data_IF_842575451406
#
_entry.id   IF_842575451406
#
_cell.length_a   1.000
_cell.length_b   1.000
_cell.length_c   1.000
_cell.angle_alpha   90.00
_cell.angle_beta   90.00
_cell.angle_gamma   90.00
#
_symmetry.space_group_name_H-M   'P 1'
#
loop_
_entity.id
_entity.type
_entity.pdbx_description
1 polymer ?
#
# COMPACT_ATOMS: atom_id res chain seq x y z
N UNK A 1 54.78 19.67 -40.34
CA UNK A 1 54.54 20.37 -38.83
C UNK A 1 53.31 19.61 -39.28
N UNK A 2 52.42 18.75 -38.35
CA UNK A 2 51.67 17.77 -38.34
C UNK A 2 50.91 17.91 -37.61
N UNK A 3 49.65 18.46 -37.71
CA UNK A 3 48.43 19.09 -37.39
C UNK A 3 47.57 18.31 -36.59
N UNK A 4 47.64 18.53 -35.18
CA UNK A 4 46.71 17.71 -34.26
C UNK A 4 45.05 17.58 -34.42
N UNK A 5 44.61 15.93 -34.88
CA UNK A 5 43.28 16.12 -34.67
C UNK A 5 42.87 15.73 -33.31
N UNK A 6 41.73 16.85 -33.62
CA UNK A 6 40.85 17.71 -32.57
C UNK A 6 39.96 16.41 -32.46
N UNK A 7 40.85 15.43 -31.04
CA UNK A 7 39.26 14.70 -30.40
C UNK A 7 38.49 15.60 -29.96
N UNK A 8 37.28 15.18 -30.69
CA UNK A 8 35.83 16.04 -29.93
C UNK A 8 35.74 15.00 -28.67
N UNK A 9 35.06 15.41 -27.70
CA UNK A 9 35.01 14.96 -26.56
C UNK A 9 33.91 13.98 -26.53
N UNK A 10 33.79 13.20 -25.80
CA UNK A 10 31.99 12.12 -26.39
C UNK A 10 30.91 12.78 -25.76
N UNK A 11 29.95 13.13 -26.59
CA UNK A 11 28.82 13.79 -26.24
C UNK A 11 28.14 13.13 -24.96
N UNK A 12 27.76 13.22 -23.83
CA UNK A 12 26.61 13.16 -22.69
C UNK A 12 25.62 13.34 -23.64
N UNK A 13 25.14 11.40 -23.74
CA UNK A 13 23.57 11.82 -23.82
C UNK A 13 22.93 11.46 -23.17
N UNK A 14 22.12 12.74 -23.13
CA UNK A 14 21.45 13.18 -22.14
C UNK A 14 19.74 12.34 -22.26
N UNK A 15 19.45 11.70 -20.98
CA UNK A 15 18.19 11.02 -20.72
C UNK A 15 17.70 11.91 -19.95
N UNK A 16 16.03 11.48 -20.64
CA UNK A 16 14.96 12.40 -19.98
C UNK A 16 15.11 11.70 -18.57
N UNK A 17 13.61 12.32 -17.66
CA UNK A 17 13.30 11.74 -16.52
C UNK A 17 12.67 10.13 -16.33
N UNK A 18 12.67 9.51 -17.78
CA UNK A 18 12.03 8.22 -17.91
C UNK A 18 13.24 7.82 -18.17
N UNK A 19 14.27 7.80 -18.38
CA UNK A 19 15.89 7.43 -18.56
C UNK A 19 15.64 6.79 -20.08
N UNK A 20 15.18 7.65 -20.73
CA UNK A 20 15.31 7.34 -22.40
C UNK A 20 16.62 8.19 -23.28
N UNK A 21 16.88 8.13 -24.06
CA UNK A 21 17.59 8.97 -24.73
C UNK A 21 17.27 9.89 -25.85
N UNK A 22 17.15 10.93 -26.09
CA UNK A 22 16.56 11.95 -26.84
C UNK A 22 16.86 11.58 -28.30
N UNK A 23 17.66 10.74 -28.67
CA UNK A 23 18.52 10.37 -30.08
C UNK A 23 17.62 9.11 -30.92
N UNK A 24 16.40 9.28 -31.38
CA UNK A 24 15.43 8.43 -32.19
C UNK A 24 14.04 8.67 -31.96
N UNK A 25 13.69 9.65 -31.48
CA UNK A 25 12.05 10.09 -31.08
C UNK A 25 11.72 10.67 -32.25
N UNK A 26 10.63 10.27 -32.77
CA UNK A 26 9.67 10.94 -34.27
C UNK A 26 8.99 11.92 -33.04
N UNK A 27 8.54 11.53 -31.88
CA UNK A 27 7.86 12.04 -31.03
C UNK A 27 8.21 12.07 -29.64
N UNK A 28 8.13 13.24 -29.37
CA UNK A 28 8.51 13.25 -27.95
C UNK A 28 7.74 14.39 -27.16
N UNK A 29 6.60 14.27 -26.08
CA UNK A 29 6.20 15.17 -25.65
C UNK A 29 6.23 15.10 -24.03
N UNK A 30 6.13 16.36 -23.60
CA UNK A 30 6.00 16.18 -21.55
C UNK A 30 4.95 17.42 -21.78
N UNK A 31 4.24 17.19 -20.52
CA UNK A 31 3.30 18.21 -20.21
C UNK A 31 3.15 17.66 -18.60
N UNK A 32 3.17 18.72 -17.62
CA UNK A 32 2.82 18.38 -16.34
C UNK A 32 1.63 19.23 -15.81
N UNK A 33 0.87 18.52 -14.69
CA UNK A 33 -0.09 19.17 -14.05
C UNK A 33 0.07 19.07 -12.52
N UNK A 34 -0.70 19.46 -11.33
CA UNK A 34 -0.68 19.53 -10.44
C UNK A 34 -0.27 18.26 -9.39
N UNK A 35 -0.93 17.77 -10.20
CA UNK A 35 -1.21 15.97 -9.67
C UNK A 35 -0.90 14.94 -11.02
N UNK A 36 -0.45 14.75 -11.88
CA UNK A 36 -0.62 13.81 -12.89
C UNK A 36 0.70 14.78 -13.80
N UNK A 37 1.69 13.88 -14.65
CA UNK A 37 2.43 14.16 -15.62
C UNK A 37 2.09 13.03 -16.94
N UNK A 38 2.36 13.72 -17.88
CA UNK A 38 2.20 13.05 -19.03
C UNK A 38 3.01 12.93 -20.31
N UNK A 39 3.36 11.96 -20.94
CA UNK A 39 4.26 11.66 -21.94
C UNK A 39 3.63 11.42 -23.12
N UNK A 40 3.87 11.31 -24.33
CA UNK A 40 3.87 11.10 -25.67
C UNK A 40 5.11 10.58 -26.01
N UNK A 41 5.75 8.92 -26.32
CA UNK A 41 7.71 8.48 -26.78
C UNK A 41 6.55 8.00 -27.73
N UNK A 42 7.42 8.07 -28.67
CA UNK A 42 7.21 7.34 -30.69
C UNK A 42 8.96 7.44 -31.21
N UNK A 43 8.93 6.60 -31.14
CA UNK A 43 10.28 6.03 -31.87
C UNK A 43 10.35 5.15 -33.38
N UNK A 44 11.30 5.36 -34.13
CA UNK A 44 11.50 4.97 -35.61
C UNK A 44 12.83 4.48 -35.38
N UNK A 45 12.74 3.46 -36.09
CA UNK A 45 14.31 3.29 -36.49
C UNK A 45 15.59 3.14 -35.38
N UNK A 46 14.42 2.73 -33.74
CA UNK A 46 15.24 2.71 -32.84
C UNK A 46 16.86 1.38 -33.05
N UNK A 47 17.82 1.82 -32.16
CA UNK A 47 19.09 1.06 -32.50
C UNK A 47 19.08 0.43 -30.64
N UNK A 48 19.27 -0.95 -30.59
CA UNK A 48 19.04 -1.43 -28.99
C UNK A 48 19.51 -0.54 -28.15
N UNK A 49 18.75 0.11 -27.64
CA UNK A 49 18.50 1.15 -26.33
C UNK A 49 18.06 0.67 -24.83
N UNK A 50 19.23 0.86 -23.64
CA UNK A 50 19.14 0.63 -22.43
C UNK A 50 18.48 1.77 -21.70
N UNK A 51 17.09 1.65 -21.29
CA UNK A 51 16.41 2.69 -20.53
C UNK A 51 16.57 2.08 -18.91
N UNK A 52 17.06 3.23 -18.08
CA UNK A 52 17.50 3.20 -16.47
C UNK A 52 16.70 3.97 -15.53
N UNK A 53 15.73 3.64 -15.22
CA UNK A 53 15.08 4.68 -13.93
C UNK A 53 15.68 4.12 -12.63
N UNK A 54 16.14 5.03 -11.74
CA UNK A 54 16.49 4.68 -10.44
C UNK A 54 15.23 5.18 -9.37
N UNK A 55 14.61 4.19 -8.53
CA UNK A 55 14.12 3.67 -7.81
C UNK A 55 13.96 5.64 -6.75
N UNK A 56 12.46 5.61 -6.88
CA UNK A 56 12.27 7.21 -6.43
C UNK A 56 10.60 7.30 -5.78
N UNK A 57 10.09 8.55 -5.39
CA UNK A 57 9.37 8.59 -4.73
C UNK A 57 7.88 9.25 -5.39
N UNK A 58 8.04 8.90 -6.84
CA UNK A 58 7.15 9.62 -7.80
C UNK A 58 6.06 8.76 -7.88
N UNK A 59 5.90 8.10 -7.35
CA UNK A 59 4.49 7.35 -7.78
C UNK A 59 4.61 6.35 -8.92
N UNK A 60 3.04 6.27 -9.68
CA UNK A 60 2.84 4.88 -10.54
C UNK A 60 3.30 5.11 -11.65
N UNK A 61 3.65 4.86 -12.87
CA UNK A 61 3.65 4.91 -14.23
C UNK A 61 2.93 3.87 -14.94
N UNK A 62 2.07 4.33 -15.55
CA UNK A 62 1.18 3.69 -16.69
C UNK A 62 1.35 4.03 -18.11
N UNK A 63 2.05 2.92 -18.63
CA UNK A 63 2.05 3.15 -20.44
C UNK A 63 1.33 2.50 -21.13
N UNK A 64 0.60 3.37 -22.36
CA UNK A 64 -0.14 2.34 -23.02
C UNK A 64 0.51 2.31 -24.55
N UNK A 65 0.81 1.03 -24.85
CA UNK A 65 1.02 0.96 -26.55
C UNK A 65 0.17 0.67 -27.28
N UNK A 66 0.04 2.52 -28.26
CA UNK A 66 -0.86 2.45 -29.56
C UNK A 66 -0.34 2.24 -31.13
N UNK A 67 0.85 1.40 -30.64
CA UNK A 67 1.29 0.41 -31.96
C UNK A 67 1.52 -1.28 -31.46
N UNK A 68 1.27 -1.70 -32.09
CA UNK A 68 2.07 -3.27 -31.87
C UNK A 68 3.43 -3.41 -32.12
N UNK A 69 3.84 -4.80 -31.89
CA UNK A 69 5.53 -4.94 -32.32
C UNK A 69 6.54 -4.91 -31.95
N UNK A 70 6.15 -3.75 -30.73
CA UNK A 70 7.01 -3.56 -29.50
C UNK A 70 7.82 -4.60 -29.00
N UNK A 71 9.09 -4.98 -29.01
CA UNK A 71 9.85 -5.63 -27.83
C UNK A 71 10.44 -4.98 -26.74
N UNK A 72 10.57 -5.33 -25.44
CA UNK A 72 11.41 -5.32 -24.95
C UNK A 72 11.75 -6.19 -23.43
N UNK A 73 12.96 -6.62 -23.04
CA UNK A 73 13.67 -7.06 -21.95
C UNK A 73 13.78 -6.23 -20.82
N UNK A 74 13.10 -6.60 -19.75
CA UNK A 74 12.89 -5.95 -18.56
C UNK A 74 14.20 -6.67 -17.55
N UNK A 75 15.22 -6.17 -16.88
CA UNK A 75 15.82 -6.76 -16.22
C UNK A 75 16.05 -6.48 -14.51
N UNK A 76 16.06 -7.48 -13.86
CA UNK A 76 15.59 -7.49 -12.55
C UNK A 76 16.72 -8.21 -11.92
N UNK A 77 17.95 -7.18 -11.35
CA UNK A 77 18.75 -8.59 -10.97
C UNK A 77 19.05 -8.93 -11.62
N UNK A 78 19.61 -10.76 -11.24
CA UNK A 78 20.07 -11.42 -12.18
C UNK A 78 19.12 -12.15 -13.03
N UNK A 79 17.78 -11.16 -13.22
CA UNK A 79 16.49 -12.14 -13.67
C UNK A 79 15.92 -11.32 -14.97
N UNK A 80 16.04 -11.63 -16.16
CA UNK A 80 15.26 -10.86 -17.49
C UNK A 80 14.40 -11.87 -18.00
N UNK A 81 13.50 -11.07 -18.06
CA UNK A 81 11.87 -11.37 -19.32
C UNK A 81 11.78 -10.51 -20.11
N UNK A 82 11.58 -11.43 -21.10
CA UNK A 82 11.04 -10.35 -22.58
C UNK A 82 9.63 -10.46 -22.78
N UNK A 83 9.52 -8.93 -22.91
CA UNK A 83 8.06 -9.01 -23.75
C UNK A 83 7.47 -8.41 -24.63
N UNK A 84 6.02 -8.39 -25.44
CA UNK A 84 6.22 -8.27 -26.66
C UNK A 84 4.75 -7.56 -26.44
N UNK A 85 4.89 -6.60 -26.98
CA UNK A 85 3.43 -5.56 -26.33
C UNK A 85 2.65 -5.46 -27.80
N UNK A 86 1.49 -5.74 -28.06
CA UNK A 86 0.66 -5.57 -29.08
C UNK A 86 -0.19 -4.14 -29.06
N UNK A 87 -0.52 -3.47 -29.97
CA UNK A 87 -1.48 -2.45 -29.34
C UNK A 87 -2.24 -2.53 -28.58
N UNK A 88 -2.98 -1.50 -27.68
CA UNK A 88 -3.54 -1.63 -26.96
C UNK A 88 -3.57 -2.35 -25.05
N UNK A 89 -1.90 -3.15 -25.72
CA UNK A 89 -0.83 -3.41 -24.45
C UNK A 89 -0.65 -2.16 -23.38
N UNK A 90 -1.09 -2.63 -22.27
CA UNK A 90 -0.60 -1.81 -20.69
C UNK A 90 1.11 -2.47 -20.12
N UNK A 91 1.51 -1.51 -19.46
CA UNK A 91 2.45 -1.49 -18.73
C UNK A 91 1.80 -1.02 -17.36
N UNK A 92 2.06 -1.34 -16.21
CA UNK A 92 2.39 -0.55 -14.90
C UNK A 92 3.56 -0.83 -14.24
N UNK A 93 3.98 0.33 -13.61
CA UNK A 93 5.22 0.43 -13.20
C UNK A 93 5.24 1.18 -11.84
N UNK A 94 5.62 0.92 -10.61
CA UNK A 94 5.53 1.46 -9.04
C UNK A 94 7.51 2.20 -9.44
N UNK A 95 7.11 3.79 -9.18
CA UNK A 95 8.59 4.07 -9.08
C UNK A 95 9.55 4.04 -7.87
N UNK A 96 9.07 3.27 -6.75
CA UNK A 96 9.69 2.96 -5.65
C UNK A 96 10.67 1.32 -5.65
N UNK A 97 10.39 0.93 -7.22
CA UNK A 97 11.63 0.21 -8.05
C UNK A 97 12.24 0.52 -8.36
N UNK A 98 13.62 -0.11 -8.86
CA UNK A 98 14.63 0.36 -9.84
C UNK A 98 14.24 -0.40 -11.18
N UNK A 99 14.37 0.46 -12.23
CA UNK A 99 13.71 -0.28 -13.73
C UNK A 99 14.87 -0.12 -14.34
N UNK A 100 15.61 -1.21 -15.21
CA UNK A 100 15.80 -1.36 -16.73
C UNK A 100 15.15 -2.28 -17.18
N UNK A 101 15.42 -1.96 -18.67
CA UNK A 101 14.96 -2.34 -19.73
C UNK A 101 15.72 -2.02 -20.99
N UNK A 102 15.84 -3.75 -22.02
CA UNK A 102 16.86 -3.07 -23.02
C UNK A 102 15.16 -3.04 -24.16
N UNK A 103 15.66 -1.84 -24.59
CA UNK A 103 14.28 -1.69 -25.60
C UNK A 103 14.88 -2.38 -27.79
N UNK A 104 14.18 -2.78 -27.79
CA UNK A 104 14.56 -4.24 -28.86
C UNK A 104 14.11 -3.85 -29.90
N UNK A 105 12.74 -2.90 -30.25
CA UNK A 105 12.12 -2.73 -31.18
C UNK A 105 11.84 -1.05 -31.16
N UNK A 106 11.08 -0.14 -32.24
CA UNK A 106 10.58 0.81 -32.44
C UNK A 106 9.55 0.55 -31.04
N UNK A 107 8.81 1.73 -30.76
CA UNK A 107 7.67 1.97 -30.15
C UNK A 107 6.73 3.19 -30.09
N UNK A 108 5.69 2.99 -29.77
CA UNK A 108 4.55 4.26 -29.38
C UNK A 108 3.83 4.24 -28.37
N UNK A 109 4.07 4.82 -27.71
CA UNK A 109 3.46 5.18 -26.18
C UNK A 109 2.59 6.13 -25.60
N UNK A 110 1.59 6.38 -25.13
CA UNK A 110 1.33 7.65 -24.05
C UNK A 110 1.31 6.88 -22.95
N UNK A 111 1.90 7.56 -22.19
CA UNK A 111 2.07 7.58 -20.80
C UNK A 111 1.51 8.33 -19.83
N UNK A 112 1.13 8.28 -18.74
CA UNK A 112 0.25 8.99 -17.93
C UNK A 112 1.27 8.40 -16.15
N UNK A 113 1.80 9.37 -15.35
CA UNK A 113 2.41 9.45 -14.03
C UNK A 113 1.61 10.00 -13.06
N UNK A 114 1.26 9.17 -11.81
CA UNK A 114 0.54 9.14 -11.50
C UNK A 114 1.09 9.79 -9.90
N UNK A 115 0.68 11.38 -9.86
CA UNK A 115 1.37 11.31 -8.39
C UNK A 115 1.05 10.04 -6.98
N UNK A 116 1.62 10.43 -6.31
CA UNK A 116 1.24 9.74 -4.55
C UNK A 116 -0.08 11.18 -4.15
N UNK A 117 -0.05 11.69 -4.21
CA UNK A 117 -1.17 12.67 -3.88
C UNK A 117 -2.28 12.24 -4.57
N UNK A 118 -2.44 12.24 -5.53
CA UNK A 118 -3.44 11.88 -6.77
C UNK A 118 -3.95 10.07 -6.27
N UNK A 119 -2.74 8.79 -6.07
CA UNK A 119 -3.13 8.09 -5.90
C UNK A 119 -4.15 7.93 -4.17
N UNK A 120 -3.25 8.71 -3.18
CA UNK A 120 -3.73 8.75 -1.95
C UNK A 120 -5.46 9.41 -2.13
N UNK A 121 -5.68 11.09 -2.98
CA UNK A 121 -7.04 11.08 -3.07
C UNK A 121 -8.11 10.20 -3.47
N UNK A 122 -7.57 9.56 -5.04
CA UNK A 122 -8.54 7.94 -4.86
C UNK A 122 -8.99 7.54 -3.85
N UNK A 123 -8.22 6.87 -2.99
CA UNK A 123 -8.21 6.39 -1.87
C UNK A 123 -9.42 6.49 -1.09
N UNK A 124 -9.59 7.57 -1.13
CA UNK A 124 -10.22 8.77 0.11
C UNK A 124 -11.38 8.83 -0.43
N UNK A 125 -11.80 8.61 -1.90
CA UNK A 125 -13.10 8.73 -2.43
C UNK A 125 -13.33 7.64 -2.84
N UNK A 126 -13.07 6.31 -2.70
CA UNK A 126 -13.92 5.08 -2.77
C UNK A 126 -12.90 3.74 -1.63
N UNK A 127 -14.06 3.63 -1.07
CA UNK A 127 -13.96 2.41 -0.20
C UNK A 127 -12.29 3.23 0.47
N UNK A 128 -12.64 2.18 2.18
CA UNK A 128 -11.46 2.21 2.72
C UNK A 128 -9.98 1.65 2.46
N UNK A 129 -10.28 0.86 1.19
CA UNK A 129 -8.79 0.14 0.73
C UNK A 129 -7.76 1.15 0.43
N UNK A 130 -6.77 1.15 1.12
CA UNK A 130 -5.36 1.83 0.73
C UNK A 130 -5.05 0.84 -0.49
N UNK A 131 -4.63 1.62 -1.58
CA UNK A 131 -3.34 0.97 -2.83
C UNK A 131 -2.05 0.98 -2.02
N UNK A 132 -2.08 -0.35 -1.72
CA UNK A 132 -0.66 -1.35 -1.29
C UNK A 132 0.75 -1.18 -1.91
N UNK A 133 0.31 -0.95 -3.43
CA UNK A 133 1.09 -0.55 -4.62
C UNK A 133 0.35 -1.00 -5.52
N UNK A 134 0.91 -1.06 -6.64
CA UNK A 134 0.61 -1.26 -7.98
C UNK A 134 1.05 -2.90 -8.51
N UNK A 135 0.29 -3.76 -8.68
CA UNK A 135 1.11 -5.17 -9.22
C UNK A 135 1.68 -4.94 -10.62
N UNK A 136 2.97 -5.34 -10.71
CA UNK A 136 3.82 -4.92 -11.99
C UNK A 136 3.76 -5.66 -13.30
N UNK A 137 2.20 -4.78 -13.96
CA UNK A 137 1.52 -5.65 -15.04
C UNK A 137 2.33 -5.05 -16.35
N UNK A 138 2.69 -6.09 -17.20
CA UNK A 138 3.54 -5.82 -18.16
C UNK A 138 2.58 -6.70 -19.66
N UNK A 139 2.33 -6.15 -20.47
CA UNK A 139 2.19 -6.55 -21.69
C UNK A 139 0.93 -7.11 -21.51
N UNK A 140 -0.34 -6.52 -20.77
CA UNK A 140 -1.66 -6.84 -20.88
C UNK A 140 -2.66 -5.76 -21.55
N UNK A 141 -3.37 -6.43 -22.33
CA UNK A 141 -4.39 -6.00 -23.08
C UNK A 141 -5.38 -5.43 -22.29
N UNK A 142 -5.91 -4.40 -22.59
CA UNK A 142 -6.74 -3.37 -21.47
C UNK A 142 -7.38 -2.85 -22.08
N UNK A 143 -8.77 -2.90 -22.94
CA UNK A 143 -9.50 -2.39 -24.81
C UNK A 143 -9.77 -0.73 -23.68
N UNK A 144 -10.13 -0.51 -22.67
CA UNK A 144 -10.85 1.28 -22.41
C UNK A 144 -9.16 1.98 -22.10
N UNK A 145 -8.31 0.91 -21.26
CA UNK A 145 -6.75 2.46 -21.38
C UNK A 145 -6.06 2.27 -22.67
N UNK A 146 -6.78 1.54 -24.08
CA UNK A 146 -6.21 1.36 -25.21
C UNK A 146 -6.91 2.58 -25.88
N UNK A 147 -8.50 2.34 -25.60
CA UNK A 147 -9.32 3.90 -26.33
C UNK A 147 -8.90 5.22 -25.74
N UNK A 148 -8.70 5.02 -24.20
CA UNK A 148 -8.48 6.30 -23.53
C UNK A 148 -6.78 7.17 -24.03
N UNK A 149 -5.82 6.19 -24.15
CA UNK A 149 -4.72 6.18 -24.83
C UNK A 149 -4.52 6.91 -26.01
N UNK A 150 -5.66 6.37 -26.94
CA UNK A 150 -5.57 6.87 -27.90
C UNK A 150 -5.75 8.71 -28.29
N UNK A 151 -6.96 8.66 -26.98
CA UNK A 151 -7.59 9.88 -26.99
C UNK A 151 -6.64 10.47 -26.52
N UNK A 152 -5.64 10.46 -25.36
CA UNK A 152 -4.74 11.29 -24.81
C UNK A 152 -3.45 11.55 -25.95
N UNK A 153 -3.26 10.78 -26.71
CA UNK A 153 -2.25 10.69 -27.76
C UNK A 153 -2.50 12.03 -28.77
N UNK A 154 -3.52 12.00 -29.02
CA UNK A 154 -4.52 13.17 -30.26
C UNK A 154 -4.41 14.57 -29.21
N UNK A 155 -4.91 14.57 -28.15
CA UNK A 155 -4.77 15.53 -27.30
C UNK A 155 -3.60 16.34 -26.97
N UNK A 156 -2.61 15.49 -26.81
CA UNK A 156 -1.15 15.67 -26.61
C UNK A 156 -0.77 16.36 -27.67
N UNK A 157 -0.85 16.12 -28.80
CA UNK A 157 -0.37 16.63 -30.27
C UNK A 157 -0.76 18.00 -30.68
N UNK A 158 -2.00 18.46 -30.34
CA UNK A 158 -2.69 19.54 -31.05
C UNK A 158 -2.07 20.93 -30.10
N UNK A 159 -1.80 20.87 -28.41
CA UNK A 159 -1.25 22.10 -27.95
C UNK A 159 -2.28 23.31 -27.88
N UNK A 160 -3.95 23.02 -27.73
CA UNK A 160 -4.61 24.24 -27.88
C UNK A 160 -5.30 23.94 -25.79
N UNK A 161 -5.37 25.27 -25.23
CA UNK A 161 -5.82 25.75 -23.75
C UNK A 161 -6.69 24.70 -23.62
N UNK A 162 -7.51 24.43 -24.82
CA UNK A 162 -9.01 23.29 -24.54
C UNK A 162 -8.52 21.90 -24.83
N UNK A 163 -7.56 21.81 -25.09
CA UNK A 163 -6.94 20.33 -24.80
C UNK A 163 -6.02 19.88 -23.84
N UNK A 164 -5.70 21.12 -23.21
CA UNK A 164 -5.40 21.14 -21.43
C UNK A 164 -6.32 20.48 -20.73
N UNK A 165 -7.81 20.81 -20.64
CA UNK A 165 -8.38 20.23 -19.61
C UNK A 165 -9.03 18.77 -19.90
N UNK A 166 -9.03 18.65 -21.16
CA UNK A 166 -9.31 17.28 -21.87
C UNK A 166 -8.17 16.44 -21.37
N UNK A 167 -6.59 16.61 -22.07
CA UNK A 167 -5.18 16.03 -21.12
C UNK A 167 -5.83 15.57 -19.52
N UNK A 168 -6.26 16.64 -18.72
CA UNK A 168 -6.48 16.44 -17.30
C UNK A 168 -7.35 15.56 -17.31
N UNK A 169 -8.42 15.77 -17.86
CA UNK A 169 -9.53 14.67 -17.40
C UNK A 169 -9.67 13.13 -17.92
N UNK A 170 -8.95 13.09 -19.08
CA UNK A 170 -8.37 11.72 -19.80
C UNK A 170 -7.11 11.07 -18.56
N UNK A 171 -6.13 11.70 -17.96
CA UNK A 171 -5.52 11.79 -17.02
C UNK A 171 -5.88 11.08 -15.85
N UNK A 172 -7.05 11.77 -15.35
CA UNK A 172 -7.72 11.33 -14.40
C UNK A 172 -8.84 10.10 -14.82
N UNK A 173 -9.13 10.10 -15.96
CA UNK A 173 -9.88 8.78 -16.27
C UNK A 173 -9.19 7.28 -16.30
N UNK A 174 -7.42 7.62 -16.91
CA UNK A 174 -6.60 6.53 -16.75
C UNK A 174 -6.60 6.29 -15.99
N UNK A 175 -5.92 7.22 -14.72
CA UNK A 175 -5.38 7.33 -13.30
C UNK A 175 -6.76 6.28 -12.14
N UNK A 176 -7.98 6.74 -11.97
CA UNK A 176 -8.90 5.96 -11.92
C UNK A 176 -8.92 4.47 -12.05
N UNK A 177 -9.06 4.24 -13.17
CA UNK A 177 -9.31 3.09 -14.03
C UNK A 177 -7.91 2.00 -13.75
N UNK A 178 -6.74 2.10 -14.09
CA UNK A 178 -5.43 1.50 -13.71
C UNK A 178 -5.55 1.49 -12.28
N UNK A 179 -5.71 2.54 -11.60
CA UNK A 179 -5.96 2.19 -9.59
C UNK A 179 -6.80 1.04 -9.83
N UNK A 180 -8.31 1.16 -10.37
CA UNK A 180 -9.32 0.12 -10.34
C UNK A 180 -8.80 -1.56 -10.35
N UNK A 181 -8.20 -1.55 -11.73
CA UNK A 181 -7.79 -2.21 -12.39
C UNK A 181 -6.51 -3.07 -12.07
N UNK A 182 -5.36 -2.50 -11.74
CA UNK A 182 -3.80 -2.64 -11.17
C UNK A 182 -3.65 -2.61 -10.36
N UNK A 183 -3.74 -1.31 -9.71
CA UNK A 183 -3.96 -0.98 -7.86
C UNK A 183 -4.40 -2.23 -7.40
N UNK A 184 -2.91 -2.87 -6.63
CA UNK A 184 -3.41 -3.66 -6.01
C UNK A 184 -4.52 -3.74 -5.17
N UNK A 185 -6.02 -3.81 -4.76
CA UNK A 185 -6.72 -3.31 -3.80
C UNK A 185 -6.57 -4.42 -2.46
N UNK A 186 -5.71 -3.67 -2.08
CA UNK A 186 -5.80 -4.86 -0.47
C UNK A 186 -7.42 -4.31 0.02
N UNK A 187 -7.89 -5.10 -0.11
CA UNK A 187 -9.15 -4.37 0.94
C UNK A 187 -9.47 -5.06 2.46
N UNK A 188 -8.35 -4.11 2.68
CA UNK A 188 -8.34 -4.44 3.97
C UNK A 188 -7.51 -5.41 4.78
N UNK A 189 -6.87 -6.22 3.95
CA UNK A 189 -5.92 -7.52 4.25
C UNK A 189 -5.07 -7.02 5.28
N UNK A 190 -4.77 -5.71 5.44
CA UNK A 190 -3.86 -6.04 6.79
C UNK A 190 -4.54 -5.24 7.81
N UNK A 191 -5.45 -4.98 8.11
CA UNK A 191 -6.38 -4.99 8.94
C UNK A 191 -7.09 -6.39 9.55
N UNK A 192 -6.80 -7.06 8.63
CA UNK A 192 -7.73 -8.35 8.57
C UNK A 192 -6.58 -9.63 9.35
N UNK A 193 -5.28 -9.61 8.55
CA UNK A 193 -3.98 -9.97 8.77
C UNK A 193 -3.32 -9.66 10.08
N UNK A 194 -4.12 -8.30 10.28
CA UNK A 194 -4.16 -8.16 12.19
C UNK A 194 -5.08 -8.20 12.81
N UNK A 195 -5.85 -9.11 12.48
CA UNK A 195 -6.79 -9.44 13.54
C UNK A 195 -6.98 -10.99 13.69
N UNK A 196 -7.01 -11.33 14.76
CA UNK A 196 -7.44 -13.02 15.33
C UNK A 196 -8.72 -13.47 14.55
N UNK A 197 -8.55 -14.35 13.90
CA UNK A 197 -9.74 -15.30 13.33
C UNK A 197 -10.63 -15.68 14.91
N UNK A 198 -12.27 -16.10 14.17
CA UNK A 198 -12.95 -15.73 15.33
C UNK A 198 -12.63 -17.18 16.34
N UNK A 199 -11.94 -18.02 15.33
CA UNK A 199 -11.47 -19.31 16.34
C UNK A 199 -10.55 -19.22 17.38
N UNK A 200 -9.40 -18.02 16.90
CA UNK A 200 -7.83 -17.70 17.81
C UNK A 200 -8.67 -17.37 18.43
N UNK A 201 -9.21 -15.74 18.18
CA UNK A 201 -9.78 -14.94 19.37
C UNK A 201 -10.35 -15.04 20.42
N UNK A 202 -11.16 -16.88 20.31
CA UNK A 202 -11.81 -17.57 21.56
C UNK A 202 -11.15 -18.62 22.14
N UNK A 203 -10.16 -19.00 21.10
CA UNK A 203 -8.89 -19.68 22.32
C UNK A 203 -8.00 -18.89 22.73
N UNK A 204 -7.85 -17.69 22.41
CA UNK A 204 -7.10 -16.58 23.09
C UNK A 204 -7.60 -16.00 24.34
N UNK A 205 -9.02 -15.63 24.04
CA UNK A 205 -9.96 -15.49 25.68
C UNK A 205 -10.03 -16.58 26.80
N UNK A 206 -10.28 -17.57 25.94
CA UNK A 206 -10.41 -18.71 26.85
C UNK A 206 -8.81 -19.11 27.77
N UNK A 207 -7.77 -19.25 27.14
CA UNK A 207 -6.66 -19.07 27.79
C UNK A 207 -6.12 -18.10 28.51
N UNK A 208 -6.61 -16.24 28.21
CA UNK A 208 -6.53 -15.62 29.22
C UNK A 208 -7.52 -15.61 30.77
N UNK A 209 -8.53 -16.39 30.32
CA UNK A 209 -9.51 -16.56 31.35
C UNK A 209 -9.13 -17.46 32.45
N UNK A 210 -8.56 -18.50 31.53
CA UNK A 210 -8.25 -19.35 32.97
C UNK A 210 -7.11 -19.24 33.42
N UNK A 211 -6.55 -18.00 33.30
CA UNK A 211 -5.46 -17.50 34.62
C UNK A 211 -3.81 -18.10 34.60
N UNK A 212 -3.77 -19.32 33.53
CA UNK A 212 -2.25 -19.86 33.87
C UNK A 212 -1.37 -19.64 32.82
N UNK A 213 -1.43 -18.48 32.12
CA UNK A 213 -0.64 -18.85 30.57
C UNK A 213 -0.07 -17.24 30.13
N UNK A 214 1.11 -17.23 30.12
CA UNK A 214 1.86 -15.97 29.92
C UNK A 214 1.13 -15.84 28.55
N UNK A 215 1.01 -14.51 28.04
CA UNK A 215 1.18 -13.33 26.56
C UNK A 215 2.16 -14.40 25.57
N UNK A 216 3.29 -14.81 25.89
CA UNK A 216 3.98 -15.92 24.47
C UNK A 216 3.68 -17.21 24.89
N UNK A 217 3.23 -17.46 25.63
CA UNK A 217 2.05 -19.06 25.51
C UNK A 217 1.22 -19.01 24.85
N UNK A 218 0.18 -17.93 25.15
CA UNK A 218 -1.08 -17.54 23.89
C UNK A 218 -0.73 -17.19 22.85
N UNK A 219 0.52 -16.85 22.63
CA UNK A 219 1.15 -16.49 21.16
C UNK A 219 1.11 -17.33 20.67
N UNK A 220 2.17 -18.32 21.07
CA UNK A 220 2.42 -19.66 20.73
C UNK A 220 1.52 -20.76 20.23
N UNK A 221 0.47 -20.79 21.45
CA UNK A 221 -0.79 -21.30 20.80
C UNK A 221 -1.81 -21.13 19.50
N UNK A 222 -1.51 -19.84 19.28
CA UNK A 222 -2.13 -19.07 18.21
C UNK A 222 -1.00 -18.92 17.07
N UNK A 223 -0.03 -19.81 16.94
CA UNK A 223 1.36 -20.03 16.25
C UNK A 223 1.89 -18.46 15.45
N UNK A 224 1.60 -17.50 16.24
CA UNK A 224 2.38 -16.13 16.06
C UNK A 224 3.43 -15.57 16.59
N UNK A 225 4.11 -14.68 16.65
CA UNK A 225 4.63 -13.99 17.48
C UNK A 225 3.94 -13.31 18.59
N UNK A 226 4.52 -12.93 19.66
CA UNK A 226 4.09 -12.27 20.97
C UNK A 226 3.92 -10.99 20.53
N UNK A 227 4.57 -10.53 19.63
CA UNK A 227 4.59 -8.59 19.31
C UNK A 227 3.04 -8.82 18.14
N UNK A 228 2.83 -9.95 17.54
CA UNK A 228 1.94 -9.78 16.58
C UNK A 228 0.49 -10.00 17.21
N UNK A 229 1.02 -10.96 17.94
CA UNK A 229 -0.03 -11.20 18.99
C UNK A 229 -0.97 -10.10 19.37
N UNK A 230 -0.13 -9.44 20.15
CA UNK A 230 -0.72 -8.65 20.94
C UNK A 230 -1.63 -7.30 20.57
N UNK A 231 -0.90 -7.05 19.10
CA UNK A 231 -1.68 -5.91 18.07
C UNK A 231 -2.61 -6.74 17.26
N UNK A 232 -2.20 -8.10 17.17
CA UNK A 232 -3.80 -8.98 16.56
C UNK A 232 -4.93 -8.35 17.58
N UNK A 233 -4.81 -9.50 18.72
CA UNK A 233 -5.43 -9.07 19.52
C UNK A 233 -6.08 -7.64 20.14
N UNK A 234 -5.24 -6.34 19.99
CA UNK A 234 -6.03 -5.03 20.66
C UNK A 234 -6.59 -4.97 19.14
N UNK A 235 -6.39 -4.92 18.01
CA UNK A 235 -7.31 -4.87 16.80
C UNK A 235 -8.87 -5.27 16.66
N UNK A 236 -8.25 -6.83 17.02
CA UNK A 236 -9.83 -7.63 17.20
C UNK A 236 -10.60 -6.99 18.33
N UNK A 237 -10.32 -6.82 19.71
CA UNK A 237 -11.08 -6.37 20.90
C UNK A 237 -11.49 -5.14 21.22
N UNK A 238 -10.81 -4.36 20.11
CA UNK A 238 -10.20 -3.14 20.92
C UNK A 238 -9.40 -2.84 22.42
N UNK A 239 -8.88 -3.88 22.56
CA UNK A 239 -8.31 -3.55 23.84
C UNK A 239 -6.63 -4.41 23.88
N UNK A 240 -5.82 -4.27 24.74
CA UNK A 240 -4.51 -5.09 24.82
C UNK A 240 -5.12 -5.99 25.20
N UNK A 241 -4.51 -7.54 25.94
CA UNK A 241 -4.83 -8.40 25.95
C UNK A 241 -4.51 -8.46 27.71
N UNK A 242 -3.87 -7.66 28.34
CA UNK A 242 -3.85 -7.43 29.88
C UNK A 242 -4.78 -6.66 30.07
N UNK A 243 -5.40 -5.67 29.69
CA UNK A 243 -6.43 -4.68 29.59
C UNK A 243 -8.08 -5.22 29.87
N UNK A 244 -8.15 -6.66 28.70
CA UNK A 244 -8.97 -6.82 28.49
C UNK A 244 -9.14 -8.33 29.71
N UNK A 245 -8.01 -8.88 29.58
CA UNK A 245 -8.14 -9.66 31.30
C UNK A 245 -8.41 -8.82 32.74
N UNK A 246 -8.10 -7.94 32.54
CA UNK A 246 -8.16 -6.63 33.79
C UNK A 246 -9.52 -6.23 34.06
N UNK A 247 -10.40 -6.03 33.28
CA UNK A 247 -11.62 -6.06 32.54
C UNK A 247 -12.76 -7.11 33.11
N UNK A 248 -12.30 -8.61 32.77
CA UNK A 248 -13.08 -9.91 33.14
C UNK A 248 -13.04 -9.69 34.50
N UNK A 249 -11.59 -9.41 35.18
CA UNK A 249 -11.40 -9.86 36.51
C UNK A 249 -12.71 -8.46 37.62
N UNK A 250 -12.40 -7.42 37.12
CA UNK A 250 -13.12 -6.35 37.54
C UNK A 250 -14.51 -6.61 37.83
N UNK A 251 -15.34 -7.31 36.52
CA UNK A 251 -16.53 -7.51 36.10
C UNK A 251 -16.89 -9.05 37.38
N UNK A 252 -15.93 -9.89 37.39
CA UNK A 252 -15.73 -10.83 37.85
C UNK A 252 -16.10 -10.23 39.14
N UNK A 253 -15.63 -9.67 40.09
CA UNK A 253 -15.25 -8.83 41.42
C UNK A 253 -16.33 -8.00 41.33
N UNK A 254 -17.41 -7.78 40.74
CA UNK A 254 -18.00 -6.66 40.86
C UNK A 254 -19.80 -7.77 41.15
N UNK A 255 -19.65 -8.73 40.95
CA UNK A 255 -20.39 -9.64 41.12
C UNK A 255 -20.51 -10.24 42.54
N UNK A 256 -19.35 -10.62 43.35
CA UNK A 256 -18.82 -11.24 44.51
C UNK A 256 -18.93 -9.99 45.33
N UNK A 257 -18.86 -8.70 44.96
CA UNK A 257 -19.05 -7.17 45.83
C UNK A 257 -21.17 -7.27 46.02
N UNK A 258 -21.00 -7.53 45.36
CA UNK A 258 -22.57 -7.12 44.89
C UNK A 258 -23.29 -8.19 46.20
N UNK A 259 -23.11 -10.06 45.96
CA UNK A 259 -23.90 -10.70 45.90
C UNK A 259 -23.22 -11.64 47.28
N UNK A 260 -22.01 -11.07 48.08
CA UNK A 260 -21.17 -12.22 48.85
C UNK A 260 -20.39 -11.32 49.77
N UNK A 261 -20.42 -12.08 51.08
CA UNK A 261 -19.77 -11.23 52.27
C UNK A 261 -17.75 -11.45 52.41
N UNK A 262 -17.26 -11.52 51.19
CA UNK A 262 -15.99 -12.18 50.79
C UNK A 262 -15.09 -10.45 51.16
N UNK A 263 -14.04 -10.61 51.98
CA UNK A 263 -13.24 -9.41 52.40
C UNK A 263 -12.77 -9.19 51.08
N UNK A 264 -12.46 -7.70 50.91
CA UNK A 264 -11.58 -7.38 49.67
C UNK A 264 -10.08 -8.23 49.00
N UNK A 265 -9.61 -8.89 50.15
CA UNK A 265 -8.65 -9.11 49.89
C UNK A 265 -8.55 -10.36 49.35
N UNK A 266 -9.87 -11.93 50.16
CA UNK A 266 -10.31 -12.60 49.02
C UNK A 266 -10.69 -12.23 47.75
N UNK A 267 -11.70 -11.23 47.72
CA UNK A 267 -12.25 -11.26 46.35
C UNK A 267 -10.73 -10.85 45.26
N UNK A 268 -9.87 -10.14 45.55
CA UNK A 268 -8.30 -9.83 44.92
C UNK A 268 -7.82 -10.99 44.34
N UNK A 269 -7.58 -12.07 45.61
CA UNK A 269 -7.22 -13.22 45.59
C UNK A 269 -8.05 -14.33 44.42
N UNK A 270 -9.55 -14.36 44.65
CA UNK A 270 -9.64 -15.13 43.89
C UNK A 270 -10.41 -14.66 42.50
N UNK A 271 -10.06 -13.24 42.15
CA UNK A 271 -10.29 -13.04 40.73
C UNK A 271 -8.97 -12.97 40.52
N UNK A 272 -7.77 -13.64 40.94
CA UNK A 272 -6.56 -13.58 40.08
C UNK A 272 -5.74 -11.93 40.32
N UNK A 273 -6.07 -11.15 41.29
CA UNK A 273 -4.74 -9.70 41.37
C UNK A 273 -4.07 -10.46 42.25
N UNK A 274 -2.84 -9.94 41.59
CA UNK A 274 -1.48 -10.18 42.55
C UNK A 274 -1.68 -9.38 44.33
N UNK A 275 -2.11 -8.36 44.47
CA UNK A 275 -2.58 -8.37 45.78
C UNK A 275 -3.39 -7.23 45.88
N UNK A 276 -4.35 -6.98 47.22
CA UNK A 276 -5.67 -6.02 47.26
C UNK A 276 -5.42 -4.88 46.85
N UNK A 277 -3.91 -4.29 46.86
CA UNK A 277 -3.73 -3.04 46.55
C UNK A 277 -4.13 -2.69 44.83
N UNK A 278 -3.54 -3.58 44.08
CA UNK A 278 -3.65 -3.58 42.58
C UNK A 278 -5.11 -3.86 42.37
N UNK A 279 -6.04 -4.86 43.13
CA UNK A 279 -7.42 -4.96 42.87
C UNK A 279 -7.79 -3.77 43.01
N UNK A 280 -7.74 -3.04 44.35
CA UNK A 280 -8.50 -1.59 44.42
C UNK A 280 -8.01 -0.12 43.31
N UNK A 281 -6.56 -0.46 42.57
CA UNK A 281 -6.19 0.81 42.00
C UNK A 281 -6.77 0.68 40.53
N UNK A 282 -7.40 -1.17 39.97
CA UNK A 282 -7.72 -1.43 38.85
C UNK A 282 -9.21 -1.16 38.70
N UNK A 283 -9.85 -1.46 39.98
CA UNK A 283 -11.15 -1.00 39.87
C UNK A 283 -11.76 -0.08 40.00
N UNK A 284 -10.95 0.67 40.92
CA UNK A 284 -11.00 2.70 40.98
C UNK A 284 -10.95 2.53 39.27
N UNK A 285 -10.04 2.68 39.11
CA UNK A 285 -9.28 3.14 37.70
C UNK A 285 -10.62 2.39 36.62
N UNK A 286 -11.36 1.58 36.55
CA UNK A 286 -12.05 1.40 35.34
C UNK A 286 -13.65 1.64 36.38
N UNK A 287 -14.05 2.14 37.24
CA UNK A 287 -15.01 1.80 37.45
C UNK A 287 -15.24 3.70 37.98
N UNK A 288 -14.16 4.26 38.38
CA UNK A 288 -14.25 5.50 38.76
C UNK A 288 -14.54 5.63 40.10
N UNK A 289 -14.68 4.30 41.01
CA UNK A 289 -15.14 4.22 42.49
C UNK A 289 -13.91 3.41 43.18
N UNK A 290 -13.47 3.07 44.55
CA UNK A 290 -12.91 2.29 45.39
C UNK A 290 -14.11 1.10 45.32
N UNK A 291 -13.67 -0.43 45.53
CA UNK A 291 -14.44 -1.30 45.41
C UNK A 291 -15.22 -1.42 46.76
N UNK A 292 -14.60 -0.79 48.05
CA UNK A 292 -15.18 -0.82 49.38
C UNK A 292 -17.09 0.26 49.01
N UNK A 293 -16.54 1.81 48.39
CA UNK A 293 -17.32 2.61 47.96
C UNK A 293 -18.13 2.07 47.54
N UNK A 294 -18.18 1.02 46.05
CA UNK A 294 -19.06 0.96 45.14
C UNK A 294 -20.06 -0.50 45.85
N UNK A 295 -19.12 -1.30 46.45
CA UNK A 295 -19.94 -2.32 47.44
C UNK A 295 -21.28 -1.88 48.18
N UNK A 296 -20.80 -0.91 48.79
CA UNK A 296 -21.80 -0.13 49.51
C UNK A 296 -23.33 0.51 49.00
N UNK A 297 -22.86 0.65 47.64
CA UNK A 297 -24.06 1.51 46.63
C UNK A 297 -24.56 0.23 46.14
N UNK A 298 -24.09 -0.90 46.01
CA UNK A 298 -24.28 -1.74 45.16
C UNK A 298 -25.75 -2.21 45.99
N UNK A 299 -25.37 -2.53 47.32
CA UNK A 299 -25.86 -3.07 48.44
C UNK A 299 -27.18 -2.13 49.60
N UNK A 300 -27.13 -0.90 49.29
CA UNK A 300 -28.20 0.26 48.98
C UNK A 300 -29.44 -0.14 48.58
#
# INVERSE_FOLDING_TARGET
MSSPARHSPPQTITKDSLGCTSSGFLTDIERETALLRFYRKHTTGLRLEQVSTPASGRGVLIGISLSGGHRRKILRGRRSVTHDFRADSVYVRDFSEDYRADMMSDFDFALVELSPSFIDGLAERGRPARIAGVAPTLAHDDRLLGELGRALALALQSGDAADAMLVDQLGIAIGTHAMHAYGGLRADETKQRRRLSAPLERRAKEMLAAGATSVDEIARACRVSRGYFINAFSATTGKTPHQWLIEQRIEAAKRLLAHGDWTLARIAEHCGFSSQSHFTQSFAKAIGLPPGAWRRRARA
#
